data_IF_133030354115
#
_entry.id   IF_133030354115
#
_cell.length_a   1.000
_cell.length_b   1.000
_cell.length_c   1.000
_cell.angle_alpha   90.00
_cell.angle_beta   90.00
_cell.angle_gamma   90.00
#
_symmetry.space_group_name_H-M   'P 1'
#
loop_
_entity.id
_entity.type
_entity.pdbx_description
1 polymer ?
#
# COMPACT_ATOMS: atom_id res chain seq x y z
N UNK A 1 -87.72 -23.69 15.34
CA UNK A 1 -87.88 -23.40 16.60
C UNK A 1 -85.92 -23.53 16.38
N UNK A 2 -85.58 -22.88 17.40
CA UNK A 2 -84.48 -21.71 17.94
C UNK A 2 -83.20 -23.13 18.45
N UNK A 3 -82.20 -23.59 18.33
CA UNK A 3 -81.29 -23.39 18.99
C UNK A 3 -79.75 -22.79 18.20
N UNK A 4 -79.15 -21.66 19.17
CA UNK A 4 -78.06 -21.35 18.79
C UNK A 4 -77.10 -21.56 20.25
N UNK A 5 -76.00 -21.85 19.14
CA UNK A 5 -74.56 -23.11 19.92
C UNK A 5 -73.25 -22.31 19.33
N UNK A 6 -72.67 -21.41 20.04
CA UNK A 6 -71.56 -20.95 20.28
C UNK A 6 -70.51 -21.75 20.03
N UNK A 7 -69.57 -21.89 19.48
CA UNK A 7 -68.47 -22.67 19.30
C UNK A 7 -67.54 -21.36 19.43
N UNK A 8 -66.31 -21.26 20.13
CA UNK A 8 -65.29 -21.06 20.83
C UNK A 8 -64.50 -21.11 19.81
N UNK A 9 -63.26 -20.54 19.59
CA UNK A 9 -62.54 -20.48 18.83
C UNK A 9 -61.06 -20.92 19.73
N UNK A 10 -60.87 -22.22 19.51
CA UNK A 10 -59.28 -22.56 20.42
C UNK A 10 -57.71 -22.13 20.24
N UNK A 11 -56.93 -22.20 20.92
CA UNK A 11 -55.76 -21.22 20.72
C UNK A 11 -54.59 -21.65 19.54
N UNK A 12 -54.30 -20.02 19.17
CA UNK A 12 -53.14 -20.26 17.96
C UNK A 12 -52.23 -21.50 18.12
N UNK A 13 -52.24 -22.08 17.45
CA UNK A 13 -50.88 -23.43 17.41
C UNK A 13 -49.59 -22.32 17.33
N UNK A 14 -48.57 -22.73 18.41
CA UNK A 14 -47.33 -22.26 17.88
C UNK A 14 -46.94 -22.67 16.54
N UNK A 15 -45.83 -21.26 16.32
CA UNK A 15 -45.13 -22.25 14.90
C UNK A 15 -43.91 -22.81 15.40
N UNK A 16 -43.61 -24.20 14.54
CA UNK A 16 -42.41 -24.55 15.38
C UNK A 16 -41.46 -23.71 14.45
N UNK A 17 -40.48 -23.58 15.23
CA UNK A 17 -39.52 -22.42 14.66
C UNK A 17 -38.18 -22.94 14.00
N UNK A 18 -38.27 -22.95 12.75
CA UNK A 18 -37.56 -23.64 11.83
C UNK A 18 -35.73 -24.05 12.38
N UNK A 19 -35.28 -24.66 12.83
CA UNK A 19 -33.85 -24.01 13.66
C UNK A 19 -32.94 -23.82 12.52
N UNK A 20 -32.52 -23.10 12.72
CA UNK A 20 -31.14 -22.49 11.81
C UNK A 20 -30.56 -23.10 10.87
N UNK A 21 -30.08 -23.48 9.62
CA UNK A 21 -29.25 -24.09 8.66
C UNK A 21 -28.02 -23.88 9.84
N UNK A 22 -26.92 -25.12 9.83
CA UNK A 22 -25.52 -24.68 10.15
C UNK A 22 -25.12 -23.92 9.22
N UNK A 23 -24.01 -23.31 9.92
CA UNK A 23 -23.56 -21.74 9.16
C UNK A 23 -22.16 -22.64 8.38
N UNK A 24 -22.00 -22.19 7.60
CA UNK A 24 -21.16 -22.85 6.28
C UNK A 24 -19.74 -22.29 6.87
N UNK A 25 -18.64 -22.93 7.07
CA UNK A 25 -17.76 -22.43 7.73
C UNK A 25 -17.20 -21.22 6.86
N UNK A 26 -16.65 -20.15 7.83
CA UNK A 26 -16.48 -19.09 6.48
C UNK A 26 -14.99 -19.43 5.70
N UNK A 27 -15.39 -19.25 4.40
CA UNK A 27 -14.29 -19.31 3.66
C UNK A 27 -13.45 -18.75 3.82
N UNK A 28 -11.62 -18.28 4.62
CA UNK A 28 -10.96 -17.20 4.92
C UNK A 28 -10.50 -16.91 3.63
N UNK A 29 -10.85 -15.03 4.03
CA UNK A 29 -11.15 -14.27 2.77
C UNK A 29 -9.85 -14.13 1.98
N UNK A 30 -9.98 -14.45 0.61
CA UNK A 30 -8.62 -14.00 -0.31
C UNK A 30 -8.28 -12.46 0.45
N UNK A 31 -6.90 -12.36 0.36
CA UNK A 31 -6.09 -11.32 0.30
C UNK A 31 -6.10 -10.19 -0.45
N UNK A 32 -6.43 -10.06 -1.22
CA UNK A 32 -7.02 -8.89 -2.81
C UNK A 32 -8.36 -9.45 -2.75
N UNK A 33 -9.75 -8.44 -2.55
CA UNK A 33 -10.74 -8.53 -2.71
C UNK A 33 -10.76 -7.70 -3.54
N UNK A 34 -12.11 -8.04 -4.61
CA UNK A 34 -12.82 -7.47 -5.58
C UNK A 34 -12.78 -6.08 -5.18
N UNK A 35 -13.00 -4.61 -5.90
CA UNK A 35 -13.51 -3.69 -5.56
C UNK A 35 -15.35 -3.80 -5.48
N UNK A 36 -15.63 -3.86 -4.38
CA UNK A 36 -17.27 -3.45 -3.93
C UNK A 36 -17.50 -2.87 -3.37
N UNK A 37 -18.86 -1.81 -4.00
CA UNK A 37 -19.32 -0.73 -2.74
C UNK A 37 -19.85 -1.69 -2.17
N UNK A 38 -19.86 -2.47 -1.81
CA UNK A 38 -20.82 -3.31 -0.48
C UNK A 38 -19.91 -4.14 0.47
N UNK A 39 -18.57 -3.98 0.30
CA UNK A 39 -17.70 -4.43 1.17
C UNK A 39 -17.67 -3.48 2.27
N UNK A 40 -17.97 -4.05 2.89
CA UNK A 40 -17.67 -2.90 4.45
C UNK A 40 -16.18 -3.31 4.88
N UNK A 41 -15.78 -4.56 5.04
CA UNK A 41 -14.72 -4.93 5.86
C UNK A 41 -13.27 -4.75 5.21
N UNK A 42 -13.47 -4.23 3.47
CA UNK A 42 -11.81 -3.82 3.25
C UNK A 42 -11.58 -2.42 3.61
N UNK A 43 -10.62 -2.17 4.87
CA UNK A 43 -10.45 -0.84 5.40
C UNK A 43 -8.67 -0.91 4.57
N UNK A 44 -8.47 0.16 3.93
CA UNK A 44 -6.94 0.26 3.51
C UNK A 44 -6.36 0.59 4.88
N UNK A 45 -4.81 -0.16 4.75
CA UNK A 45 -4.04 0.30 5.84
C UNK A 45 -3.51 2.07 5.80
N UNK A 46 -3.65 2.33 7.00
CA UNK A 46 -3.02 3.63 6.90
C UNK A 46 -1.52 3.95 7.66
N UNK A 47 -0.37 4.42 6.84
CA UNK A 47 1.17 4.67 7.05
C UNK A 47 1.28 6.10 6.72
N UNK A 48 1.68 6.43 8.33
CA UNK A 48 2.43 7.90 7.82
C UNK A 48 3.65 8.21 6.89
N UNK A 49 3.52 9.52 6.37
CA UNK A 49 4.58 8.96 5.21
C UNK A 49 4.86 10.70 5.20
N UNK A 50 5.99 10.37 4.60
CA UNK A 50 6.45 12.07 4.65
C UNK A 50 5.79 12.53 3.04
N UNK A 51 5.59 14.11 3.16
CA UNK A 51 4.77 14.96 1.99
C UNK A 51 5.98 15.36 1.16
N UNK A 52 5.97 14.99 0.07
CA UNK A 52 6.95 15.34 -0.73
C UNK A 52 6.68 16.64 -1.40
N UNK A 53 5.65 17.32 -0.63
CA UNK A 53 5.28 18.72 -1.35
C UNK A 53 5.87 19.68 0.00
N UNK A 54 5.65 19.06 1.15
CA UNK A 54 5.90 20.14 2.03
C UNK A 54 6.52 19.44 3.05
N UNK A 55 7.06 18.48 2.68
CA UNK A 55 8.43 17.70 3.77
C UNK A 55 7.77 17.63 5.82
N UNK A 56 6.22 17.48 5.70
CA UNK A 56 5.66 17.48 6.84
C UNK A 56 5.21 15.60 6.77
N UNK A 57 5.28 15.03 7.47
CA UNK A 57 4.34 13.95 7.84
C UNK A 57 2.37 14.24 7.26
N UNK A 58 2.50 13.14 6.31
CA UNK A 58 0.95 12.84 5.96
C UNK A 58 0.14 12.03 5.56
N UNK A 59 -0.44 11.45 5.34
CA UNK A 59 -1.16 9.94 5.59
C UNK A 59 -0.85 9.16 4.47
N UNK A 60 -0.70 8.06 3.87
CA UNK A 60 -0.52 7.16 3.17
C UNK A 60 -1.56 5.63 3.07
N UNK A 61 -2.79 5.63 2.56
CA UNK A 61 -3.59 4.63 2.42
C UNK A 61 -3.51 3.50 1.17
N UNK A 62 -2.83 2.23 1.76
CA UNK A 62 -2.72 1.18 0.81
C UNK A 62 -4.03 0.43 0.86
N UNK A 63 -4.25 0.24 -0.38
CA UNK A 63 -5.86 -0.58 -0.37
C UNK A 63 -5.37 -1.62 -1.27
N UNK A 64 -5.12 -3.29 -0.85
CA UNK A 64 -4.78 -4.01 -1.91
C UNK A 64 -6.17 -4.65 -2.38
N UNK A 65 -6.09 -4.79 -3.72
CA UNK A 65 -7.21 -5.29 -4.08
C UNK A 65 -6.85 -6.07 -5.40
N UNK A 66 -8.41 -6.53 -5.82
CA UNK A 66 -8.45 -7.14 -7.63
C UNK A 66 -9.16 -6.34 -8.55
N UNK A 67 -8.84 -5.93 -9.56
CA UNK A 67 -9.84 -4.82 -10.31
C UNK A 67 -10.05 -6.07 -11.20
N UNK A 68 -11.46 -6.55 -12.08
CA UNK A 68 -11.20 -7.09 -13.07
C UNK A 68 -10.46 -6.88 -13.90
N UNK A 69 -10.15 -8.05 -14.68
CA UNK A 69 -8.81 -7.95 -16.02
C UNK A 69 -7.16 -7.64 -15.14
N UNK A 70 -6.88 -7.58 -14.10
CA UNK A 70 -5.78 -7.16 -13.19
C UNK A 70 -5.60 -8.36 -12.22
N UNK A 71 -4.47 -9.04 -12.16
CA UNK A 71 -4.14 -9.83 -11.30
C UNK A 71 -2.99 -8.63 -10.11
N UNK A 72 -3.96 -8.33 -9.35
CA UNK A 72 -3.76 -7.65 -7.74
C UNK A 72 -2.54 -5.99 -7.89
N UNK A 73 -3.50 -5.57 -7.27
CA UNK A 73 -3.23 -4.12 -7.37
C UNK A 73 -2.59 -3.55 -6.08
N UNK A 74 -2.17 -2.46 -5.98
CA UNK A 74 -1.86 -2.01 -4.30
C UNK A 74 -2.64 -0.12 -4.93
N UNK A 75 -3.05 0.24 -4.58
CA UNK A 75 -3.85 1.76 -4.34
C UNK A 75 -3.28 2.04 -3.29
N UNK A 76 -2.12 2.89 -3.64
CA UNK A 76 -1.21 3.76 -2.24
C UNK A 76 -1.95 5.29 -2.49
N UNK A 77 -2.98 5.58 -1.86
CA UNK A 77 -3.15 7.39 -1.84
C UNK A 77 -2.82 7.94 -0.67
N UNK A 78 -2.14 9.09 -0.79
CA UNK A 78 -1.18 9.52 -0.11
C UNK A 78 -2.37 10.36 0.13
N UNK A 79 -2.32 11.33 1.39
CA UNK A 79 -3.03 12.91 1.60
C UNK A 79 -2.33 13.18 2.58
N UNK A 80 -2.16 14.48 2.58
CA UNK A 80 -1.41 15.57 3.39
C UNK A 80 -2.45 16.67 4.37
N UNK A 81 -2.55 17.01 5.12
CA UNK A 81 -3.43 18.06 6.00
C UNK A 81 -2.95 19.03 5.99
N UNK A 82 -1.35 19.50 5.76
CA UNK A 82 -1.25 20.55 5.96
C UNK A 82 -0.92 21.04 4.78
N UNK A 83 -0.66 20.79 3.26
CA UNK A 83 -0.75 21.86 2.36
C UNK A 83 -1.47 21.17 1.29
N UNK A 84 -2.70 20.39 2.04
CA UNK A 84 -3.63 19.60 0.74
C UNK A 84 -3.42 18.81 -0.54
N UNK A 85 -1.81 18.51 -0.43
CA UNK A 85 -1.25 17.69 -1.38
C UNK A 85 -1.71 16.29 -1.37
N UNK A 86 -2.22 15.92 -2.39
CA UNK A 86 -2.83 14.36 -2.38
C UNK A 86 -1.83 13.96 -3.64
N UNK A 87 -1.78 12.12 -3.45
CA UNK A 87 -1.05 11.36 -4.81
C UNK A 87 -1.76 10.15 -4.64
N UNK A 88 -2.40 9.40 -6.26
CA UNK A 88 -3.02 8.03 -5.81
C UNK A 88 -2.00 7.42 -6.72
N UNK A 89 -1.08 6.45 -6.17
CA UNK A 89 -0.09 5.78 -6.69
C UNK A 89 -0.77 4.17 -6.71
N UNK A 90 -0.53 3.77 -8.14
CA UNK A 90 -1.15 2.27 -8.02
C UNK A 90 0.02 1.36 -8.52
N UNK A 91 0.63 0.78 -7.89
CA UNK A 91 1.63 -0.60 -7.61
C UNK A 91 1.07 -1.84 -8.26
N UNK A 92 1.46 -2.36 -9.25
CA UNK A 92 1.07 -4.00 -9.48
C UNK A 92 1.54 -4.75 -9.13
N UNK A 93 1.53 -5.47 -7.98
CA UNK A 93 1.89 -6.56 -7.29
C UNK A 93 1.87 -7.42 -8.32
N UNK A 94 1.13 -8.09 -9.01
CA UNK A 94 1.44 -9.15 -9.92
C UNK A 94 2.42 -9.37 -10.57
N UNK A 95 2.65 -10.59 -11.15
CA UNK A 95 3.88 -10.49 -12.21
C UNK A 95 3.46 -9.51 -13.23
N UNK A 96 4.74 -9.14 -13.97
CA UNK A 96 4.95 -8.79 -15.19
C UNK A 96 4.06 -9.87 -16.17
N UNK A 97 3.30 -9.63 -17.17
CA UNK A 97 2.35 -10.65 -18.07
C UNK A 97 2.89 -11.14 -18.73
N UNK A 98 2.68 -12.10 -19.53
CA UNK A 98 3.13 -12.86 -20.64
C UNK A 98 3.53 -11.80 -22.06
N UNK A 99 2.45 -11.17 -21.70
CA UNK A 99 2.67 -10.09 -22.98
C UNK A 99 3.11 -8.68 -22.34
N UNK A 100 3.31 -7.77 -23.59
CA UNK A 100 3.06 -5.97 -23.33
C UNK A 100 2.17 -6.46 -24.01
N UNK A 101 0.78 -4.82 -23.60
CA UNK A 101 -0.13 -4.23 -23.98
C UNK A 101 0.54 -2.87 -24.69
N UNK A 102 -0.58 -2.51 -25.61
CA UNK A 102 -0.80 -0.96 -26.41
C UNK A 102 -1.78 -0.54 -26.82
N UNK A 103 -2.26 0.30 -25.73
CA UNK A 103 -3.58 0.81 -25.90
C UNK A 103 -3.35 1.86 -26.60
N UNK A 104 -4.02 2.18 -27.83
CA UNK A 104 -4.41 3.41 -28.67
C UNK A 104 -6.13 3.52 -28.76
N UNK A 105 -5.77 4.86 -28.34
CA UNK A 105 -7.75 5.20 -28.10
C UNK A 105 -7.55 6.87 -29.00
N UNK A 106 -8.68 6.30 -29.96
CA UNK A 106 -9.28 7.81 -30.85
C UNK A 106 -10.06 8.47 -29.70
N UNK A 107 -9.64 9.77 -29.32
CA UNK A 107 -10.15 10.75 -28.59
C UNK A 107 -11.26 11.58 -29.37
N UNK A 108 -12.62 11.13 -29.12
CA UNK A 108 -13.65 11.83 -30.29
C UNK A 108 -14.71 12.72 -29.35
N UNK A 109 -14.71 12.58 -28.17
CA UNK A 109 -15.77 13.55 -27.58
C UNK A 109 -15.52 13.34 -25.59
N UNK A 110 -16.10 14.17 -25.07
CA UNK A 110 -15.57 14.42 -23.74
C UNK A 110 -15.27 13.36 -22.66
N UNK A 111 -16.58 12.50 -23.32
CA UNK A 111 -17.00 10.97 -23.07
C UNK A 111 -15.43 10.49 -22.57
N UNK A 112 -14.82 10.17 -23.75
CA UNK A 112 -13.47 9.42 -23.68
C UNK A 112 -12.41 10.44 -22.76
N UNK A 113 -12.68 11.89 -22.69
CA UNK A 113 -11.82 12.48 -21.54
C UNK A 113 -11.49 11.86 -20.16
N UNK A 114 -13.16 11.05 -20.38
CA UNK A 114 -13.32 10.69 -18.55
C UNK A 114 -13.15 9.24 -18.07
N UNK A 115 -12.94 8.24 -19.23
CA UNK A 115 -12.23 6.81 -19.12
C UNK A 115 -10.92 6.55 -18.07
N UNK A 116 -11.44 6.12 -17.12
CA UNK A 116 -9.92 5.59 -16.13
C UNK A 116 -8.96 5.39 -17.08
N UNK A 117 -8.18 5.53 -16.64
CA UNK A 117 -6.01 5.09 -17.08
C UNK A 117 -6.19 4.69 -15.63
N UNK A 118 -5.13 3.25 -16.05
CA UNK A 118 -3.93 2.73 -15.20
C UNK A 118 -2.82 3.21 -15.70
N UNK A 119 -1.82 3.64 -15.47
CA UNK A 119 -0.43 3.98 -16.20
C UNK A 119 0.37 3.58 -15.24
N UNK A 120 1.11 2.43 -15.66
CA UNK A 120 2.13 2.22 -14.97
C UNK A 120 3.64 2.75 -14.82
N UNK A 121 4.26 3.09 -14.59
CA UNK A 121 5.66 3.13 -14.41
C UNK A 121 6.40 3.05 -15.77
N UNK A 122 6.74 2.29 -16.17
CA UNK A 122 7.04 1.11 -17.32
C UNK A 122 6.00 1.44 -18.61
N UNK A 123 5.07 2.49 -18.53
CA UNK A 123 4.89 2.54 -19.46
C UNK A 123 4.88 3.85 -20.25
N UNK A 124 5.04 4.15 -21.39
CA UNK A 124 5.10 5.28 -22.40
C UNK A 124 4.01 5.43 -22.94
N UNK A 125 3.72 6.95 -22.61
CA UNK A 125 2.48 7.82 -22.80
C UNK A 125 2.69 8.69 -24.45
N UNK A 126 2.20 8.58 -25.00
CA UNK A 126 2.31 9.34 -26.65
C UNK A 126 1.17 10.06 -27.22
N UNK A 127 0.74 11.01 -27.30
CA UNK A 127 0.11 11.96 -28.52
C UNK A 127 0.81 12.40 -29.87
N UNK A 128 0.65 11.37 -30.86
CA UNK A 128 1.45 11.85 -31.99
C UNK A 128 0.93 12.70 -32.76
N UNK A 129 0.00 13.74 -32.50
CA UNK A 129 -0.76 14.88 -33.16
C UNK A 129 -0.46 16.03 -32.51
N UNK A 130 0.47 15.71 -31.81
CA UNK A 130 1.59 16.90 -30.89
C UNK A 130 2.91 16.81 -30.86
N UNK A 131 3.31 15.46 -31.49
CA UNK A 131 4.60 14.94 -31.39
C UNK A 131 5.01 15.07 -29.87
N UNK A 132 4.05 14.85 -28.72
CA UNK A 132 4.20 14.59 -27.63
C UNK A 132 4.39 13.07 -26.85
N UNK A 133 5.14 12.78 -26.14
CA UNK A 133 5.84 12.08 -25.39
C UNK A 133 6.05 12.05 -24.05
N UNK A 134 5.29 11.01 -22.60
CA UNK A 134 5.87 11.26 -21.71
C UNK A 134 6.74 9.53 -21.53
N UNK A 135 8.17 9.36 -21.57
CA UNK A 135 8.48 8.40 -21.72
C UNK A 135 8.74 7.45 -20.36
N UNK A 136 8.77 6.56 -20.44
CA UNK A 136 8.88 5.14 -19.14
C UNK A 136 9.94 5.70 -18.13
N UNK A 137 9.56 5.61 -17.03
CA UNK A 137 9.97 5.62 -15.59
C UNK A 137 10.32 7.04 -15.41
N UNK A 138 9.61 8.12 -16.48
CA UNK A 138 9.58 9.05 -16.04
C UNK A 138 8.55 10.12 -15.03
N UNK A 139 7.46 9.05 -14.73
CA UNK A 139 6.26 9.37 -13.76
C UNK A 139 6.44 7.71 -12.71
N UNK A 140 5.76 7.69 -11.83
CA UNK A 140 5.09 6.45 -10.75
C UNK A 140 3.96 6.14 -11.37
N UNK A 141 3.55 5.37 -11.24
CA UNK A 141 2.39 4.81 -11.68
C UNK A 141 0.75 5.49 -11.04
N UNK A 142 -0.34 5.65 -11.87
CA UNK A 142 -1.04 6.24 -11.48
C UNK A 142 -2.57 5.92 -12.01
N UNK A 143 -3.51 5.59 -11.03
CA UNK A 143 -5.19 5.65 -11.73
C UNK A 143 -5.23 7.32 -12.04
N UNK A 144 -5.66 7.44 -12.95
CA UNK A 144 -6.23 8.67 -13.26
C UNK A 144 -7.32 8.47 -14.29
N UNK A 145 -7.48 9.60 -15.02
CA UNK A 145 -8.51 9.57 -16.56
C UNK A 145 -7.91 10.16 -17.15
N UNK A 146 -8.04 10.07 -18.52
CA UNK A 146 -7.39 10.41 -19.78
C UNK A 146 -7.21 12.55 -19.51
N UNK A 147 -8.41 12.66 -19.18
CA UNK A 147 -8.42 14.32 -18.55
C UNK A 147 -7.04 13.84 -17.92
N UNK A 148 -7.18 13.62 -16.72
CA UNK A 148 -6.06 13.37 -15.85
C UNK A 148 -4.64 13.51 -16.44
N UNK A 149 -4.17 12.75 -17.06
CA UNK A 149 -2.94 12.60 -17.60
C UNK A 149 -2.69 13.77 -18.33
N UNK A 150 -3.35 14.62 -18.92
CA UNK A 150 -3.05 15.62 -20.05
C UNK A 150 -2.83 16.57 -18.61
N UNK A 151 -4.13 16.91 -17.80
CA UNK A 151 -3.89 18.12 -16.61
C UNK A 151 -2.46 17.61 -16.29
N UNK A 152 -1.98 16.46 -15.66
CA UNK A 152 -0.49 15.88 -14.97
C UNK A 152 0.44 17.03 -16.10
N UNK A 153 0.12 16.25 -17.32
CA UNK A 153 1.33 16.90 -18.03
C UNK A 153 1.73 18.49 -18.55
N UNK A 154 0.23 19.37 -18.20
CA UNK A 154 0.15 20.40 -18.09
C UNK A 154 0.96 21.03 -16.91
N UNK A 155 0.51 20.64 -15.52
CA UNK A 155 1.28 21.31 -14.48
C UNK A 155 2.42 20.88 -14.23
N UNK A 156 3.29 19.61 -14.87
CA UNK A 156 4.88 19.42 -15.07
C UNK A 156 5.17 20.64 -15.98
N UNK A 157 5.07 20.93 -17.18
CA UNK A 157 5.59 21.65 -17.81
C UNK A 157 5.55 22.88 -17.46
N UNK A 158 3.74 23.28 -16.77
CA UNK A 158 4.02 25.16 -16.07
C UNK A 158 4.57 25.13 -14.68
N UNK A 159 5.09 24.06 -14.27
CA UNK A 159 5.71 24.87 -12.42
C UNK A 159 6.74 25.00 -12.38
N UNK A 160 7.75 24.79 -13.60
CA UNK A 160 9.36 25.05 -13.78
C UNK A 160 9.22 26.81 -14.30
N UNK A 161 7.76 27.07 -14.99
CA UNK A 161 8.08 28.03 -15.95
C UNK A 161 8.38 29.44 -15.52
N UNK A 162 8.08 29.84 -14.16
CA UNK A 162 8.94 31.25 -13.72
C UNK A 162 10.46 31.01 -13.96
N UNK A 163 11.15 30.03 -13.42
CA UNK A 163 12.18 29.63 -13.37
C UNK A 163 13.07 30.03 -14.69
N UNK A 164 12.17 29.27 -15.56
CA UNK A 164 12.34 29.33 -17.05
C UNK A 164 12.43 30.50 -17.95
N UNK A 165 11.78 31.53 -17.35
CA UNK A 165 11.29 32.90 -17.77
C UNK A 165 12.55 33.93 -17.67
N UNK A 166 13.29 33.80 -16.60
CA UNK A 166 14.13 34.16 -15.78
C UNK A 166 15.60 33.79 -16.37
N UNK A 167 15.83 32.92 -16.68
CA UNK A 167 16.98 32.16 -17.70
C UNK A 167 17.12 31.93 -19.10
N UNK A 168 15.96 31.70 -19.51
CA UNK A 168 16.11 31.30 -20.79
C UNK A 168 14.41 31.56 -21.48
N UNK A 169 14.18 33.22 -21.85
CA UNK A 169 12.85 33.13 -22.12
C UNK A 169 12.48 32.85 -23.62
N UNK A 170 13.48 32.52 -24.71
CA UNK A 170 12.79 31.82 -26.06
C UNK A 170 12.29 30.16 -25.48
N UNK A 171 13.07 29.38 -24.77
CA UNK A 171 12.54 28.34 -24.16
C UNK A 171 10.84 28.51 -23.59
N UNK A 172 10.96 29.45 -22.63
CA UNK A 172 9.47 29.70 -22.00
C UNK A 172 8.51 29.59 -23.14
N UNK A 173 8.82 30.80 -23.61
CA UNK A 173 7.75 30.92 -24.90
C UNK A 173 7.44 29.17 -25.63
N UNK A 174 8.29 28.84 -25.93
CA UNK A 174 7.74 27.85 -26.68
C UNK A 174 7.15 26.88 -26.18
N UNK A 175 6.97 26.31 -24.68
CA UNK A 175 7.16 25.52 -23.63
C UNK A 175 5.76 26.22 -23.35
N UNK A 176 5.16 27.63 -23.11
CA UNK A 176 4.04 28.00 -23.51
C UNK A 176 2.63 27.80 -24.46
N UNK A 177 3.86 27.96 -25.75
CA UNK A 177 2.92 27.55 -26.80
C UNK A 177 2.56 26.14 -27.06
N UNK A 178 2.75 25.12 -26.73
CA UNK A 178 3.01 24.17 -26.15
C UNK A 178 2.07 23.16 -24.98
N UNK A 179 2.09 24.09 -24.35
CA UNK A 179 0.73 24.03 -22.54
C UNK A 179 -0.32 24.45 -23.55
N UNK A 180 -0.43 25.45 -24.39
CA UNK A 180 -1.92 26.01 -24.88
C UNK A 180 -2.15 24.53 -25.76
N UNK A 181 -1.51 24.33 -26.49
CA UNK A 181 -2.06 23.41 -27.49
C UNK A 181 -2.41 21.91 -26.67
N UNK A 182 -1.83 21.14 -25.76
CA UNK A 182 -2.14 20.51 -24.75
C UNK A 182 -3.53 21.01 -24.29
N UNK A 183 -3.57 22.11 -23.67
CA UNK A 183 -4.86 22.48 -22.94
C UNK A 183 -6.12 22.92 -24.25
N UNK A 184 -5.56 22.69 -25.53
CA UNK A 184 -6.86 22.95 -26.86
C UNK A 184 -7.24 21.18 -26.72
N UNK A 185 -6.58 20.37 -26.65
CA UNK A 185 -6.90 18.72 -26.52
C UNK A 185 -8.00 18.74 -25.63
N UNK A 186 -8.04 19.22 -24.46
CA UNK A 186 -9.46 19.00 -22.97
C UNK A 186 -10.88 19.75 -24.12
N UNK A 187 -10.69 20.84 -25.04
CA UNK A 187 -12.15 20.77 -25.77
C UNK A 187 -12.58 19.80 -27.06
N UNK A 188 -11.54 18.94 -27.21
CA UNK A 188 -11.77 17.62 -28.21
C UNK A 188 -12.45 18.38 -29.58
N UNK A 189 -12.20 19.93 -29.98
CA UNK A 189 -12.92 20.08 -31.28
C UNK A 189 -12.23 19.60 -32.19
N UNK A 190 -11.00 18.66 -32.28
CA UNK A 190 -10.81 17.66 -33.28
C UNK A 190 -10.34 16.63 -32.50
N UNK A 191 -10.38 15.25 -33.36
CA UNK A 191 -10.17 14.15 -32.92
C UNK A 191 -8.58 13.93 -32.47
N UNK A 192 -7.57 13.28 -31.51
CA UNK A 192 -6.83 12.86 -31.48
C UNK A 192 -6.28 11.77 -30.64
N UNK A 193 -4.89 11.06 -31.11
CA UNK A 193 -4.76 9.71 -30.59
C UNK A 193 -4.23 9.63 -29.22
N UNK A 194 -4.75 8.74 -28.02
CA UNK A 194 -3.68 9.12 -26.50
C UNK A 194 -2.84 7.40 -26.56
N UNK A 195 -2.14 7.16 -27.05
CA UNK A 195 -1.16 6.16 -26.80
C UNK A 195 -0.51 5.38 -25.52
N UNK A 196 -0.90 4.42 -25.33
CA UNK A 196 -0.13 3.87 -23.80
C UNK A 196 0.31 2.54 -24.34
N UNK A 197 1.91 2.31 -24.30
CA UNK A 197 2.30 1.32 -24.52
C UNK A 197 3.40 0.71 -23.47
N UNK A 198 3.05 -0.04 -22.78
CA UNK A 198 3.37 -0.63 -21.60
C UNK A 198 3.66 -2.40 -21.47
N UNK A 199 5.34 -2.09 -21.69
CA UNK A 199 6.39 -3.48 -21.60
C UNK A 199 5.84 -4.53 -20.76
N UNK A 200 5.48 -4.08 -19.51
CA UNK A 200 4.66 -5.07 -18.60
C UNK A 200 3.77 -5.95 -18.33
N UNK A 201 2.60 -5.24 -19.28
CA UNK A 201 1.02 -5.37 -19.43
C UNK A 201 0.27 -5.21 -18.60
N UNK A 202 0.55 -4.39 -17.71
CA UNK A 202 -0.47 -3.94 -16.27
C UNK A 202 -0.43 -2.65 -16.30
N UNK A 203 -0.57 -2.09 -17.90
CA UNK A 203 -1.36 -0.73 -17.93
C UNK A 203 -2.92 -1.03 -18.38
N UNK A 204 -3.83 0.26 -17.92
CA UNK A 204 -5.36 -0.33 -18.59
C UNK A 204 -5.89 1.00 -19.27
N UNK A 205 -7.08 1.09 -19.95
CA UNK A 205 -7.63 2.13 -20.89
C UNK A 205 -9.07 1.68 -20.09
N UNK A 206 -9.92 2.09 -19.70
CA UNK A 206 -11.13 1.83 -19.54
C UNK A 206 -12.35 1.71 -20.89
N UNK A 207 -12.83 0.79 -21.05
CA UNK A 207 -14.08 0.29 -22.29
C UNK A 207 -15.17 1.22 -21.59
N UNK A 208 -15.63 2.62 -21.35
CA UNK A 208 -16.99 2.64 -21.03
C UNK A 208 -18.23 2.16 -21.43
N UNK A 209 -18.21 1.08 -22.58
CA UNK A 209 -19.11 0.39 -23.24
C UNK A 209 -19.39 -0.96 -22.75
N UNK A 210 -18.83 -1.74 -21.93
CA UNK A 210 -18.26 -3.11 -21.66
C UNK A 210 -19.97 -3.25 -21.24
N UNK A 211 -19.94 -4.69 -21.85
CA UNK A 211 -19.11 -5.32 -22.36
C UNK A 211 -19.52 -5.35 -24.01
N UNK A 212 -19.59 -4.55 -24.13
CA UNK A 212 -19.98 -3.84 -26.14
C UNK A 212 -18.43 -3.82 -26.52
N UNK A 213 -17.82 -4.22 -27.67
CA UNK A 213 -16.86 -3.72 -28.54
C UNK A 213 -16.74 -2.26 -28.18
N UNK A 214 -15.83 -2.05 -27.71
CA UNK A 214 -15.40 -0.45 -28.24
C UNK A 214 -14.24 0.21 -29.40
N UNK A 215 -15.51 0.67 -30.79
CA UNK A 215 -14.50 0.69 -31.57
C UNK A 215 -13.50 1.93 -31.56
N UNK A 216 -13.27 2.81 -30.74
CA UNK A 216 -12.51 4.14 -30.12
C UNK A 216 -11.44 4.05 -30.01
N UNK A 217 -11.24 2.20 -29.00
CA UNK A 217 -9.60 1.32 -28.74
C UNK A 217 -9.53 0.72 -29.15
N UNK A 218 -8.45 0.55 -29.23
CA UNK A 218 -7.87 -0.66 -30.22
C UNK A 218 -6.01 -1.00 -29.10
N UNK A 219 -6.73 -2.35 -28.82
CA UNK A 219 -6.11 -2.98 -27.82
C UNK A 219 -4.77 -3.78 -28.25
N UNK A 220 -3.63 -4.00 -28.59
CA UNK A 220 -2.53 -4.52 -29.00
C UNK A 220 -1.74 -5.45 -28.31
N UNK A 221 -1.86 -6.91 -28.15
CA UNK A 221 -0.49 -7.12 -27.47
C UNK A 221 0.58 -8.04 -27.76
N UNK A 222 1.85 -7.50 -27.56
CA UNK A 222 3.03 -8.25 -28.32
C UNK A 222 3.94 -8.60 -27.23
N UNK A 223 5.18 -9.22 -28.06
CA UNK A 223 6.25 -9.99 -27.61
C UNK A 223 7.11 -8.83 -27.04
N UNK A 224 7.31 -9.23 -26.26
CA UNK A 224 8.46 -8.25 -25.36
C UNK A 224 10.08 -8.46 -26.52
N UNK A 225 10.58 -7.10 -26.36
CA UNK A 225 12.01 -7.12 -26.92
C UNK A 225 13.25 -7.37 -25.62
N UNK A 226 14.23 -7.89 -26.49
CA UNK A 226 15.04 -8.59 -25.43
C UNK A 226 15.39 -6.80 -24.30
N UNK A 227 15.27 -5.54 -24.64
CA UNK A 227 15.61 -4.15 -24.46
C UNK A 227 14.57 -4.24 -23.38
N UNK A 228 13.34 -4.39 -24.13
CA UNK A 228 11.94 -4.34 -22.98
C UNK A 228 11.79 -5.24 -21.46
N UNK A 229 12.87 -6.49 -22.17
CA UNK A 229 12.67 -7.55 -20.77
C UNK A 229 13.90 -7.13 -19.72
N UNK A 230 14.82 -6.58 -20.38
CA UNK A 230 16.14 -6.15 -19.87
C UNK A 230 15.98 -5.28 -18.41
N UNK A 231 14.63 -3.92 -19.57
CA UNK A 231 14.38 -2.84 -18.57
C UNK A 231 13.21 -3.09 -17.32
N UNK A 232 12.54 -4.57 -17.83
CA UNK A 232 11.81 -4.56 -16.88
C UNK A 232 12.28 -5.50 -15.86
N UNK A 233 13.94 -5.74 -15.87
CA UNK A 233 14.56 -6.61 -14.87
C UNK A 233 14.39 -8.16 -15.32
N UNK A 234 13.47 -8.33 -16.18
CA UNK A 234 13.29 -9.92 -16.49
C UNK A 234 14.89 -10.72 -16.62
N UNK A 235 15.25 -11.48 -15.99
CA UNK A 235 16.80 -12.62 -16.47
C UNK A 235 15.60 -13.58 -17.44
N UNK A 236 16.27 -14.23 -17.99
CA UNK A 236 15.92 -15.46 -19.04
C UNK A 236 16.23 -16.21 -17.93
N UNK A 237 15.14 -16.64 -17.57
CA UNK A 237 15.06 -17.73 -16.48
C UNK A 237 14.58 -18.70 -17.59
N UNK A 238 15.04 -19.98 -17.55
CA UNK A 238 14.10 -21.21 -18.58
C UNK A 238 12.88 -21.45 -18.51
N UNK A 239 12.49 -21.84 -19.44
CA UNK A 239 10.93 -22.06 -19.02
C UNK A 239 10.60 -23.04 -18.10
N UNK A 240 9.79 -22.53 -17.16
CA UNK A 240 9.44 -23.09 -15.86
C UNK A 240 7.68 -23.37 -16.39
N UNK A 241 7.19 -24.72 -16.54
CA UNK A 241 5.72 -25.32 -16.84
C UNK A 241 4.78 -24.53 -16.19
N UNK A 242 3.50 -24.18 -16.88
CA UNK A 242 2.69 -23.23 -16.42
C UNK A 242 1.87 -23.54 -14.82
N UNK A 243 2.05 -22.25 -14.23
CA UNK A 243 1.39 -22.36 -13.03
C UNK A 243 -0.08 -23.11 -12.56
N UNK A 244 -0.15 -24.26 -11.57
CA UNK A 244 -1.65 -24.49 -10.95
C UNK A 244 -1.81 -22.96 -9.95
N UNK A 245 -3.00 -23.03 -9.55
CA UNK A 245 -3.63 -22.24 -8.86
C UNK A 245 -2.73 -22.29 -7.33
N UNK A 246 -1.99 -21.60 -6.95
CA UNK A 246 -1.25 -21.33 -5.50
C UNK A 246 -2.09 -20.52 -4.83
N UNK A 247 -1.75 -20.98 -3.75
CA UNK A 247 -2.06 -19.96 -2.23
C UNK A 247 -0.68 -18.55 -2.45
N UNK A 248 -1.06 -17.74 -3.19
CA UNK A 248 -0.51 -17.04 -2.90
C UNK A 248 0.23 -16.28 -1.37
N UNK A 249 -0.50 -16.92 -0.20
CA UNK A 249 -0.05 -16.06 1.13
C UNK A 249 1.15 -16.00 1.50
N UNK A 250 2.18 -17.11 0.73
CA UNK A 250 3.44 -17.55 1.02
C UNK A 250 4.75 -16.73 0.23
N UNK A 251 4.67 -15.84 -0.91
CA UNK A 251 4.79 -15.14 -1.73
C UNK A 251 5.95 -14.07 -0.87
N UNK A 252 6.51 -13.47 -1.60
CA UNK A 252 7.23 -12.45 -1.41
C UNK A 252 7.20 -11.05 -2.11
N UNK A 253 6.14 -10.17 -2.13
CA UNK A 253 5.72 -8.90 -2.99
C UNK A 253 7.07 -7.92 -2.84
N UNK A 254 7.54 -7.86 -3.88
CA UNK A 254 8.78 -6.89 -3.58
C UNK A 254 8.51 -5.73 -4.36
N UNK A 255 8.63 -4.35 -3.90
CA UNK A 255 8.15 -2.98 -4.88
C UNK A 255 9.72 -1.98 -4.54
N UNK A 256 9.47 -1.07 -5.32
CA UNK A 256 10.46 0.27 -5.23
C UNK A 256 10.01 0.83 -4.22
N UNK A 257 10.86 1.45 -3.22
CA UNK A 257 10.69 2.73 -2.47
C UNK A 257 11.88 3.62 -2.12
N UNK A 258 11.78 4.25 -1.48
CA UNK A 258 13.27 5.50 -1.29
C UNK A 258 13.40 4.77 0.23
N UNK A 259 14.67 4.53 0.28
CA UNK A 259 15.34 4.59 1.99
C UNK A 259 15.16 5.53 2.56
N UNK A 260 14.82 5.24 3.71
CA UNK A 260 14.48 6.02 4.86
C UNK A 260 15.98 6.73 5.71
N UNK A 261 16.15 6.02 5.56
CA UNK A 261 18.03 6.91 5.75
C UNK A 261 18.53 7.84 4.71
N UNK A 262 18.81 7.66 3.42
CA UNK A 262 18.91 8.22 2.66
C UNK A 262 18.09 8.72 1.26
N UNK A 263 16.92 8.55 1.20
CA UNK A 263 16.49 8.74 0.21
C UNK A 263 16.98 8.22 -1.07
N UNK A 264 17.66 7.53 -1.36
CA UNK A 264 17.88 7.09 -2.81
C UNK A 264 17.08 5.61 -3.18
N UNK A 265 16.79 5.21 -4.08
CA UNK A 265 15.98 4.08 -4.22
C UNK A 265 16.37 3.17 -3.87
N UNK A 266 15.46 2.11 -2.86
CA UNK A 266 15.33 0.82 -2.81
C UNK A 266 14.85 -0.02 -3.15
N UNK A 267 14.76 -1.38 -2.88
CA UNK A 267 13.74 -1.97 -2.72
C UNK A 267 13.36 -2.77 -1.41
N UNK A 268 12.24 -3.25 -1.43
CA UNK A 268 11.23 -3.14 0.03
C UNK A 268 10.64 -4.65 -0.51
N UNK A 269 10.92 -6.07 0.10
CA UNK A 269 10.19 -7.10 0.07
C UNK A 269 9.47 -6.90 1.13
N UNK A 270 7.99 -7.27 0.86
CA UNK A 270 7.08 -7.11 1.53
C UNK A 270 6.53 -8.42 1.80
N UNK A 271 6.47 -9.38 2.75
CA UNK A 271 5.60 -10.69 3.28
C UNK A 271 4.72 -10.25 4.08
N UNK A 272 3.38 -10.61 3.93
CA UNK A 272 2.20 -11.00 4.26
C UNK A 272 2.54 -12.13 5.14
N UNK A 273 2.83 -12.42 6.78
CA UNK A 273 2.78 -13.77 7.27
C UNK A 273 1.59 -13.40 8.38
N UNK A 274 0.89 -15.04 8.25
CA UNK A 274 0.18 -14.81 9.83
C UNK A 274 0.42 -15.75 10.86
N UNK A 275 1.09 -14.88 11.77
CA UNK A 275 1.27 -15.31 13.06
C UNK A 275 0.11 -16.09 13.76
N UNK A 276 0.50 -17.17 14.20
CA UNK A 276 -0.61 -17.55 15.41
C UNK A 276 -0.65 -16.57 16.54
N UNK A 277 -1.81 -15.84 16.90
CA UNK A 277 -2.08 -14.89 18.21
C UNK A 277 -1.80 -13.61 17.44
N UNK A 278 -1.22 -13.38 16.29
CA UNK A 278 -0.92 -12.14 16.04
C UNK A 278 -1.87 -11.45 14.65
N UNK A 279 -2.86 -12.22 14.14
CA UNK A 279 -3.70 -11.78 13.10
C UNK A 279 -2.43 -11.72 11.68
N UNK A 280 -3.12 -11.06 10.60
CA UNK A 280 -2.33 -10.46 9.24
C UNK A 280 -1.11 -9.66 9.49
N UNK A 281 0.34 -10.30 9.94
CA UNK A 281 1.14 -9.67 9.98
C UNK A 281 1.80 -8.97 9.03
N UNK A 282 2.52 -7.73 8.29
CA UNK A 282 3.05 -6.99 7.34
C UNK A 282 4.55 -7.11 7.65
N UNK A 283 5.68 -7.83 7.11
CA UNK A 283 6.93 -7.33 7.39
C UNK A 283 8.00 -7.20 5.68
N UNK A 284 7.89 -5.96 6.25
CA UNK A 284 8.69 -4.82 5.13
C UNK A 284 9.98 -5.03 5.40
N UNK A 285 10.83 -5.35 4.58
CA UNK A 285 12.24 -6.09 4.30
C UNK A 285 12.93 -4.21 3.32
N UNK A 286 13.31 -3.64 4.00
CA UNK A 286 14.04 -2.72 2.83
C UNK A 286 15.27 -2.90 2.83
N UNK A 287 16.49 -2.79 1.82
CA UNK A 287 17.68 -3.36 1.31
C UNK A 287 17.89 -2.08 0.75
N UNK A 288 18.99 -0.93 1.38
CA UNK A 288 19.83 -0.10 0.40
C UNK A 288 20.62 -0.31 -0.36
N UNK A 289 21.31 -0.61 -1.35
CA UNK A 289 22.22 -0.57 -1.76
C UNK A 289 23.69 0.09 -1.67
N UNK A 290 22.55 1.74 -1.19
CA UNK A 290 23.60 2.67 -1.77
C UNK A 290 24.01 3.08 -0.07
N UNK A 291 23.42 3.30 0.72
CA UNK A 291 24.08 3.14 2.34
C UNK A 291 23.98 2.32 3.04
N UNK A 292 24.08 1.04 2.42
CA UNK A 292 23.74 -0.19 3.33
C UNK A 292 22.67 -0.47 4.61
N UNK A 293 21.67 0.51 4.74
CA UNK A 293 20.91 0.50 5.50
C UNK A 293 19.77 -0.82 4.96
N UNK A 294 19.27 -1.48 6.55
CA UNK A 294 19.02 -2.57 6.34
C UNK A 294 17.65 -2.21 7.42
N UNK A 295 16.12 -2.56 6.96
CA UNK A 295 15.45 -2.83 8.40
C UNK A 295 14.34 -3.82 7.81
N UNK A 296 13.90 -4.01 8.74
CA UNK A 296 12.73 -5.26 8.72
C UNK A 296 11.64 -4.44 9.40
N UNK A 297 10.69 -3.57 9.46
CA UNK A 297 9.29 -3.25 9.72
C UNK A 297 8.41 -3.94 9.94
N UNK A 298 7.72 -4.20 10.98
CA UNK A 298 6.63 -5.55 10.98
C UNK A 298 5.20 -4.63 11.48
N UNK A 299 4.56 -4.65 10.85
CA UNK A 299 3.07 -3.91 11.25
C UNK A 299 2.29 -4.61 11.00
N UNK A 300 1.19 -4.74 12.23
CA UNK A 300 0.11 -5.77 12.62
C UNK A 300 -0.76 -5.24 11.83
N UNK A 301 -1.55 -5.79 11.13
CA UNK A 301 -2.64 -5.44 10.49
C UNK A 301 -3.56 -5.98 10.68
N UNK A 302 -4.10 -6.05 11.99
CA UNK A 302 -5.49 -6.74 12.65
C UNK A 302 -5.66 -5.89 13.64
N UNK A 303 -7.03 -5.52 13.65
CA UNK A 303 -7.88 -4.97 14.81
C UNK A 303 -7.60 -5.85 16.52
N UNK A 304 -7.16 -4.96 17.69
CA UNK A 304 -6.62 -5.71 17.93
C UNK A 304 -7.49 -7.11 19.19
N UNK A 305 -6.62 -8.14 19.33
CA UNK A 305 -7.11 -9.09 19.99
C UNK A 305 -8.47 -8.68 21.66
N UNK A 306 -9.40 -9.29 21.41
CA UNK A 306 -10.37 -8.86 22.56
C UNK A 306 -9.98 -9.50 24.07
N UNK A 307 -9.00 -9.66 24.24
CA UNK A 307 -8.06 -10.82 25.32
C UNK A 307 -6.60 -10.39 24.88
N UNK A 308 -5.15 -10.12 25.94
CA UNK A 308 -4.31 -9.90 26.59
C UNK A 308 -3.48 -11.64 26.58
N UNK A 309 -2.57 -11.18 25.91
CA UNK A 309 -1.46 -12.40 25.84
C UNK A 309 -0.66 -12.78 26.78
N UNK A 310 -0.53 -13.28 28.14
CA UNK A 310 0.71 -13.11 28.48
C UNK A 310 1.70 -14.60 27.96
N UNK A 311 2.68 -14.48 27.74
CA UNK A 311 3.60 -15.58 27.35
C UNK A 311 4.90 -15.58 28.73
N UNK A 312 4.95 -17.00 28.69
CA UNK A 312 6.11 -17.30 29.86
C UNK A 312 7.06 -18.20 29.09
N UNK A 313 8.38 -17.69 28.89
CA UNK A 313 9.06 -18.78 28.63
C UNK A 313 10.13 -18.89 29.64
N UNK A 314 10.90 -20.36 30.12
CA UNK A 314 11.55 -20.68 30.70
C UNK A 314 12.78 -21.00 29.42
N UNK A 315 14.27 -20.06 29.42
CA UNK A 315 14.95 -20.37 29.05
C UNK A 315 16.33 -21.43 29.39
N UNK A 316 16.51 -22.42 28.63
CA UNK A 316 17.22 -23.76 29.50
C UNK A 316 18.36 -24.28 28.26
N UNK A 317 18.23 -24.00 27.29
CA UNK A 317 18.78 -24.57 26.53
C UNK A 317 19.41 -22.54 25.20
N UNK A 318 20.86 -22.80 24.78
CA UNK A 318 21.73 -22.00 23.53
C UNK A 318 20.32 -22.26 22.20
N UNK A 319 19.68 -23.42 22.20
CA UNK A 319 18.86 -23.13 20.84
C UNK A 319 17.63 -22.48 21.20
N UNK A 320 17.46 -21.65 22.54
CA UNK A 320 15.68 -21.07 22.81
C UNK A 320 16.22 -19.56 22.16
N UNK A 321 17.68 -18.94 21.97
CA UNK A 321 18.15 -18.17 21.76
C UNK A 321 17.68 -17.40 20.01
N UNK A 322 17.79 -18.77 19.49
CA UNK A 322 17.09 -18.63 17.71
C UNK A 322 15.39 -18.59 17.53
N UNK A 323 14.91 -18.52 18.48
CA UNK A 323 13.28 -18.77 18.64
C UNK A 323 12.79 -17.15 18.00
N UNK A 324 11.91 -16.75 17.24
CA UNK A 324 11.47 -15.83 16.42
C UNK A 324 10.78 -15.50 17.57
N UNK A 325 10.96 -14.20 17.63
CA UNK A 325 9.77 -13.19 18.09
C UNK A 325 9.89 -11.78 17.91
N UNK A 326 8.07 -11.63 17.46
CA UNK A 326 7.71 -10.33 17.07
C UNK A 326 6.81 -10.11 18.50
N UNK A 327 7.21 -8.28 18.47
CA UNK A 327 7.33 -7.88 19.70
C UNK A 327 6.11 -6.56 19.50
N UNK A 328 5.38 -6.69 19.90
CA UNK A 328 4.08 -5.61 19.38
C UNK A 328 4.55 -4.01 20.61
N UNK A 329 3.95 -3.16 20.07
CA UNK A 329 4.04 -2.00 20.80
C UNK A 329 3.12 -1.77 22.06
N UNK A 330 2.45 -2.64 22.28
CA UNK A 330 1.69 -2.83 23.56
C UNK A 330 2.17 -3.74 24.90
N UNK A 331 3.30 -4.38 23.30
CA UNK A 331 4.24 -5.73 24.58
C UNK A 331 5.28 -5.11 25.73
N UNK A 332 4.98 -5.46 27.07
CA UNK A 332 5.97 -5.05 28.25
C UNK A 332 6.76 -6.31 28.23
N UNK A 333 8.11 -6.37 28.53
CA UNK A 333 8.97 -7.72 28.57
C UNK A 333 9.42 -7.28 30.18
N UNK A 334 9.51 -8.80 30.57
CA UNK A 334 10.06 -9.01 32.00
C UNK A 334 11.07 -10.26 32.30
N UNK A 335 12.00 -9.96 32.83
CA UNK A 335 12.94 -11.05 33.03
C UNK A 335 13.05 -10.39 34.94
N UNK A 336 12.71 -11.85 35.69
CA UNK A 336 12.19 -11.60 36.98
C UNK A 336 13.70 -11.62 37.69
N UNK A 337 14.10 -12.44 37.06
CA UNK A 337 15.74 -13.37 37.45
C UNK A 337 16.56 -12.01 37.74
N UNK A 338 16.54 -10.89 36.60
CA UNK A 338 17.45 -10.14 36.42
C UNK A 338 16.81 -8.69 37.05
N UNK A 339 14.99 -8.97 37.71
CA UNK A 339 14.25 -7.83 38.61
C UNK A 339 14.21 -6.78 36.79
N UNK A 340 14.60 -7.09 35.69
CA UNK A 340 14.27 -6.10 35.42
C UNK A 340 12.76 -6.16 34.21
N UNK A 341 12.30 -4.94 33.96
CA UNK A 341 11.01 -4.47 32.68
C UNK A 341 11.26 -3.70 31.98
N UNK A 342 10.96 -4.14 31.02
CA UNK A 342 10.71 -3.01 29.68
C UNK A 342 9.34 -3.00 29.19
N UNK A 343 9.19 -1.65 29.38
CA UNK A 343 7.89 -0.98 29.42
C UNK A 343 7.41 -1.00 27.92
N UNK A 344 6.44 -0.79 27.79
CA UNK A 344 5.63 -0.78 26.44
C UNK A 344 6.03 0.30 25.56
N UNK A 345 6.06 0.25 24.52
CA UNK A 345 6.57 0.90 23.37
C UNK A 345 7.93 0.77 22.84
N UNK A 346 8.73 0.64 23.76
CA UNK A 346 10.32 0.36 23.78
C UNK A 346 10.71 -0.76 22.76
N UNK A 347 11.49 -0.85 22.16
CA UNK A 347 12.19 -1.89 21.01
C UNK A 347 10.11 -2.61 20.29
N UNK A 348 9.33 -1.92 20.23
CA UNK A 348 8.00 -2.57 19.88
C UNK A 348 8.21 -2.21 18.02
N UNK A 349 6.94 -3.29 17.87
CA UNK A 349 6.74 -3.35 16.77
C UNK A 349 7.52 -4.11 15.79
N UNK A 350 8.71 -4.69 16.76
CA UNK A 350 9.70 -5.44 16.12
C UNK A 350 10.09 -6.91 15.67
N UNK A 351 9.75 -7.52 14.39
CA UNK A 351 10.12 -8.61 14.29
C UNK A 351 11.72 -9.74 14.48
N UNK A 352 12.58 -10.19 14.99
CA UNK A 352 13.86 -10.53 15.53
C UNK A 352 13.67 -11.85 15.74
N UNK A 353 14.91 -12.40 16.63
CA UNK A 353 15.06 -13.65 17.39
C UNK A 353 14.95 -12.71 18.70
N UNK A 354 14.93 -14.00 19.80
CA UNK A 354 15.19 -13.86 21.05
C UNK A 354 16.47 -13.31 21.23
N UNK A 355 17.12 -13.78 20.99
CA UNK A 355 18.70 -13.22 20.87
C UNK A 355 18.75 -11.62 20.94
N UNK A 356 18.40 -11.34 19.78
CA UNK A 356 18.84 -10.21 19.08
C UNK A 356 17.38 -9.04 19.63
N UNK A 357 16.79 -10.13 20.50
CA UNK A 357 15.73 -8.49 21.53
C UNK A 357 16.63 -8.56 22.57
N UNK A 358 17.60 -9.33 22.97
CA UNK A 358 18.60 -9.72 24.43
C UNK A 358 19.25 -8.72 24.04
N UNK A 359 19.96 -8.41 22.94
CA UNK A 359 21.27 -7.85 22.55
C UNK A 359 20.82 -6.32 22.39
N UNK A 360 19.60 -6.39 21.75
CA UNK A 360 18.75 -5.02 21.75
C UNK A 360 18.71 -4.24 23.60
N UNK A 361 18.29 -4.85 24.06
CA UNK A 361 17.98 -4.67 25.37
C UNK A 361 19.31 -4.45 25.94
N UNK A 362 20.76 -5.25 26.01
CA UNK A 362 21.64 -4.76 26.37
C UNK A 362 22.01 -3.37 26.04
N UNK A 363 21.92 -3.28 25.16
CA UNK A 363 22.50 -1.72 23.64
C UNK A 363 21.66 -0.87 24.71
N UNK A 364 20.31 -0.81 24.84
CA UNK A 364 19.72 0.38 25.48
C UNK A 364 20.04 0.80 26.57
N UNK A 365 20.02 -0.14 27.61
CA UNK A 365 20.30 -0.01 28.88
C UNK A 365 21.92 0.52 28.89
N UNK A 366 23.35 -0.13 28.19
CA UNK A 366 23.98 0.49 28.03
C UNK A 366 23.95 1.63 27.86
N UNK A 367 23.74 2.09 26.87
CA UNK A 367 23.49 3.85 26.33
C UNK A 367 22.80 4.50 27.23
N UNK A 368 21.85 4.13 28.70
CA UNK A 368 21.37 4.54 29.31
C UNK A 368 22.11 4.94 30.95
N UNK A 369 22.83 4.48 30.58
CA UNK A 369 24.40 4.30 32.20
C UNK A 369 24.96 5.56 32.23
N UNK A 370 24.91 6.81 31.77
CA UNK A 370 25.48 7.75 31.84
C UNK A 370 24.79 8.70 32.94
N UNK A 371 23.85 8.88 33.22
CA UNK A 371 23.38 9.79 34.06
C UNK A 371 22.18 9.24 35.24
N UNK A 372 23.12 9.27 36.44
CA UNK A 372 22.31 9.09 37.92
C UNK A 372 23.54 9.17 39.15
N UNK A 373 24.06 10.67 38.91
CA UNK A 373 25.21 10.87 40.32
C UNK A 373 24.19 11.67 41.10
N UNK A 374 24.40 11.05 41.83
CA UNK A 374 24.14 12.00 43.71
C UNK A 374 23.35 13.08 43.86
N UNK A 375 22.31 14.05 44.27
CA UNK A 375 22.63 14.43 45.02
C UNK A 375 20.79 14.26 45.80
N UNK A 376 20.57 13.90 47.09
CA UNK A 376 19.56 14.43 47.90
C UNK A 376 19.79 14.31 49.55
N UNK A 377 20.44 15.12 50.15
CA UNK A 377 20.94 15.71 51.55
C UNK A 377 19.95 15.72 52.03
N UNK A 378 19.04 14.66 53.18
CA UNK A 378 18.17 14.83 54.17
C UNK A 378 18.67 15.66 55.54
N UNK A 379 18.43 16.97 54.71
CA UNK A 379 18.30 18.11 55.76
C UNK A 379 17.56 17.65 57.48
N UNK A 380 18.23 17.76 58.42
CA UNK A 380 17.29 18.02 59.59
C UNK A 380 16.31 18.52 59.87
N UNK A 381 15.14 18.15 60.71
CA UNK A 381 14.50 19.02 61.41
C UNK A 381 13.63 19.79 61.80
N UNK A 382 12.89 20.58 62.36
CA UNK A 382 12.56 19.88 63.97
C UNK A 382 10.90 18.89 63.89
N UNK A 383 10.74 18.33 65.19
CA UNK A 383 10.76 17.95 66.14
C UNK A 383 9.32 18.44 67.13
N UNK A 384 8.72 17.32 67.28
CA UNK A 384 7.65 17.05 68.17
C UNK A 384 6.04 17.66 68.15
N UNK A 385 5.36 17.93 68.88
CA UNK A 385 5.04 16.49 70.26
C UNK A 385 4.26 15.62 69.62
N UNK A 386 4.37 13.91 70.38
CA UNK A 386 2.96 13.59 70.43
C UNK A 386 2.79 14.10 72.00
N UNK A 387 0.97 14.42 71.95
CA UNK A 387 0.33 13.28 72.61
C UNK A 387 -1.18 14.04 72.71
N UNK A 388 -2.59 13.53 72.97
CA UNK A 388 -3.06 14.12 74.01
C UNK A 388 -2.32 15.45 74.86
#
# INVERSE_FOLDING_TARGET
MSASGAVEPGPPGAAAALSPAPARPSSAGHLFRPISAEDEEQQPTEIESLCMNCYRNGMTRLLLTKIPFFREIIVSSFSCEHCGWSNTEIQSAGRIQDQGVRYALSVRGLEDMNREVVKTDSATTRIPELDFEIPAFSQKGALTTVEGLINRAISGLEQDQPTRRAKEEAIAERIDEFIIKLKELKKVASPFTLIIDDPSGNSFVENPHAPRKDDALVITHYSRTLQQEEMLGLQAEAPEEKPEEEDLRNEVLQFNTNCPECNAPAQTNMKLVQIPHFKEVIIMATNCENCGHRTNEVKSGGAVEPLGTKITLCITDPSDMTRDLLKSETCSVEIPELEFELGMAVLGGKFTTLEGLLKDIQELVSTLSIVHSSNVDMGKGPGRPQTS
#
